data_IF_475445154572
#
_entry.id   IF_475445154572
#
_cell.length_a   1.000
_cell.length_b   1.000
_cell.length_c   1.000
_cell.angle_alpha   90.00
_cell.angle_beta   90.00
_cell.angle_gamma   90.00
#
_symmetry.space_group_name_H-M   'P 1'
#
loop_
_entity.id
_entity.type
_entity.pdbx_description
1 polymer ?
#
# COMPACT_ATOMS: atom_id res chain seq x y z
N UNK A 1 27.79 -9.47 13.91
CA UNK A 1 26.71 -8.84 14.36
C UNK A 1 26.54 -7.60 13.19
N UNK A 2 25.76 -7.89 12.20
CA UNK A 2 25.21 -6.63 11.18
C UNK A 2 23.57 -6.86 11.11
N UNK A 3 22.80 -6.93 11.85
CA UNK A 3 21.46 -7.63 11.36
C UNK A 3 20.38 -7.10 12.47
N UNK A 4 20.36 -5.77 12.84
CA UNK A 4 19.04 -4.76 13.57
C UNK A 4 19.08 -3.46 12.89
N UNK A 5 19.47 -2.53 12.21
CA UNK A 5 19.09 -1.51 11.66
C UNK A 5 18.09 -1.75 10.24
N UNK A 6 18.28 -2.83 9.39
CA UNK A 6 17.34 -2.58 8.20
C UNK A 6 16.36 -2.85 8.37
N UNK A 7 15.75 -3.99 9.05
CA UNK A 7 14.31 -4.45 9.42
C UNK A 7 13.63 -3.45 9.85
N UNK A 8 14.12 -2.33 10.67
CA UNK A 8 13.14 -0.95 11.37
C UNK A 8 12.97 -0.30 10.42
N UNK A 9 13.67 -0.11 8.83
CA UNK A 9 13.72 1.46 8.16
C UNK A 9 12.67 0.65 7.03
N UNK A 10 12.89 -0.77 6.57
CA UNK A 10 11.77 -1.81 5.88
C UNK A 10 10.59 -1.44 6.51
N UNK A 11 10.16 -2.29 7.62
CA UNK A 11 9.04 -1.34 8.41
C UNK A 11 8.71 -0.44 8.73
N UNK A 12 8.98 0.62 8.42
CA UNK A 12 8.55 2.16 8.73
C UNK A 12 7.98 2.20 7.00
N UNK A 13 9.10 1.79 6.23
CA UNK A 13 8.81 2.17 4.58
C UNK A 13 7.62 1.52 4.08
N UNK A 14 7.50 0.36 4.56
CA UNK A 14 6.01 -0.41 4.02
C UNK A 14 5.36 -0.06 4.99
N UNK A 15 4.91 0.72 6.35
CA UNK A 15 3.69 1.35 6.32
C UNK A 15 3.31 2.42 6.19
N UNK A 16 4.44 3.10 5.57
CA UNK A 16 4.43 4.53 5.29
C UNK A 16 3.23 4.28 3.54
N UNK A 17 3.73 3.31 2.63
CA UNK A 17 3.26 2.81 1.20
C UNK A 17 1.40 2.24 1.57
N UNK A 18 1.61 1.57 2.35
CA UNK A 18 -0.19 1.11 2.79
C UNK A 18 -0.46 2.66 3.34
N UNK A 19 -0.08 3.39 4.07
CA UNK A 19 -1.02 4.49 4.55
C UNK A 19 -1.01 5.27 3.16
N UNK A 20 -0.43 5.45 2.38
CA UNK A 20 -0.91 5.87 1.36
C UNK A 20 -1.46 5.51 0.13
N UNK A 21 -1.60 4.29 -0.20
CA UNK A 21 -2.17 3.36 -0.78
C UNK A 21 -3.88 3.78 -0.08
N UNK A 22 -3.94 3.55 1.10
CA UNK A 22 -4.90 3.61 1.73
C UNK A 22 -5.65 5.20 1.25
N UNK A 23 -5.29 5.82 1.50
CA UNK A 23 -5.44 7.59 1.39
C UNK A 23 -6.21 7.66 -0.17
N UNK A 24 -5.62 7.09 -1.02
CA UNK A 24 -5.63 6.97 -2.44
C UNK A 24 -7.10 6.35 -2.52
N UNK A 25 -7.57 5.10 -1.97
CA UNK A 25 -8.55 4.22 -1.86
C UNK A 25 -9.81 4.86 -1.38
N UNK A 26 -9.34 5.65 -0.18
CA UNK A 26 -10.58 6.73 0.46
C UNK A 26 -10.79 7.59 -0.76
N UNK A 27 -9.78 8.92 -0.65
CA UNK A 27 -10.17 9.41 -1.92
C UNK A 27 -10.78 9.08 -2.71
N UNK A 28 -10.06 8.43 -3.63
CA UNK A 28 -10.99 7.78 -5.22
C UNK A 28 -11.94 6.66 -5.17
N UNK A 29 -12.27 5.95 -4.14
CA UNK A 29 -13.27 4.89 -4.23
C UNK A 29 -14.31 5.54 -3.10
N UNK A 30 -13.95 6.22 -2.08
CA UNK A 30 -14.96 6.71 -0.45
C UNK A 30 -14.86 5.13 0.11
N UNK A 31 -13.91 4.88 0.05
CA UNK A 31 -13.33 4.02 1.55
C UNK A 31 -12.74 4.43 2.59
N UNK A 32 -13.68 3.72 3.98
CA UNK A 32 -13.44 4.27 5.34
C UNK A 32 -11.87 3.45 5.49
N UNK A 33 -11.13 3.99 6.40
CA UNK A 33 -9.41 4.00 6.45
C UNK A 33 -9.38 1.90 6.96
N UNK A 34 -10.36 1.92 7.53
CA UNK A 34 -10.12 0.12 7.41
C UNK A 34 -10.61 -0.31 6.26
N UNK A 35 -11.29 0.05 5.63
CA UNK A 35 -12.06 -0.39 4.56
C UNK A 35 -11.09 -0.43 3.75
N UNK A 36 -10.24 0.33 3.06
CA UNK A 36 -9.08 0.32 2.31
C UNK A 36 -8.04 -0.41 2.93
N UNK A 37 -8.30 -0.77 4.60
CA UNK A 37 -7.08 -1.41 4.30
C UNK A 37 -7.17 -2.87 4.46
N UNK A 38 -8.53 -3.55 4.34
CA UNK A 38 -9.71 -4.73 4.30
C UNK A 38 -9.59 -4.90 2.87
N UNK A 39 -9.56 -4.20 2.12
CA UNK A 39 -9.33 -4.15 0.22
C UNK A 39 -8.06 -4.61 -0.31
N UNK A 40 -6.85 -3.94 0.31
CA UNK A 40 -5.62 -4.32 0.11
C UNK A 40 -5.14 -5.75 0.52
N UNK A 41 -5.76 -5.79 2.07
CA UNK A 41 -5.78 -7.23 2.54
C UNK A 41 -5.74 -8.29 1.82
N UNK A 42 -7.33 -8.07 0.93
CA UNK A 42 -8.36 -9.04 0.59
C UNK A 42 -7.56 -9.57 -0.94
N UNK A 43 -7.14 -8.15 -1.38
CA UNK A 43 -6.17 -8.27 -2.93
C UNK A 43 -4.74 -9.09 -2.65
N UNK A 44 -4.27 -8.75 -1.40
CA UNK A 44 -3.05 -9.35 -1.52
C UNK A 44 -3.33 -11.09 -1.29
N UNK A 45 -4.35 -11.54 -0.70
CA UNK A 45 -4.43 -12.74 -0.29
C UNK A 45 -5.53 -13.31 -1.69
N UNK A 46 -6.00 -12.57 -2.86
CA UNK A 46 -6.46 -13.41 -3.47
C UNK A 46 -5.29 -13.39 -4.76
N UNK A 47 -4.31 -12.65 -4.91
CA UNK A 47 -3.17 -12.52 -5.57
C UNK A 47 -1.94 -13.10 -5.32
N UNK A 48 -2.00 -13.31 -3.99
CA UNK A 48 -0.57 -14.26 -3.03
C UNK A 48 0.40 -13.44 -2.61
N UNK A 49 0.04 -12.21 -3.03
CA UNK A 49 1.14 -10.94 -2.88
C UNK A 49 1.13 -10.21 -1.54
N UNK A 50 2.13 -9.66 -1.41
CA UNK A 50 2.79 -9.45 -0.36
C UNK A 50 1.92 -7.92 -0.62
N UNK A 51 1.46 -7.85 0.76
CA UNK A 51 0.23 -6.68 1.14
C UNK A 51 1.03 -5.31 0.28
N UNK A 52 2.74 -4.79 0.70
CA UNK A 52 3.44 -3.87 0.56
C UNK A 52 3.01 -3.59 -1.16
N UNK A 53 3.01 -4.87 -1.79
CA UNK A 53 3.07 -4.84 -3.52
C UNK A 53 2.60 -3.88 -3.74
N UNK A 54 1.06 -4.76 -3.24
CA UNK A 54 -0.14 -4.48 -3.46
C UNK A 54 -0.51 -2.75 -3.45
N UNK A 55 0.13 -2.54 -2.45
CA UNK A 55 -0.49 -1.06 -2.14
C UNK A 55 0.63 -0.03 -3.15
N UNK A 56 2.02 -0.46 -3.49
CA UNK A 56 2.37 0.23 -4.52
C UNK A 56 2.32 0.13 -5.53
N UNK A 57 1.26 -0.96 -5.89
CA UNK A 57 0.39 -0.55 -7.11
C UNK A 57 -0.80 -0.21 -7.28
N UNK A 58 -1.30 0.66 -6.20
CA UNK A 58 -2.14 1.58 -6.04
C UNK A 58 -1.91 2.40 -5.98
N UNK A 59 -0.86 2.72 -5.11
CA UNK A 59 -0.19 4.49 -5.36
C UNK A 59 -0.14 4.67 -6.83
N UNK A 60 0.77 4.06 -7.84
CA UNK A 60 1.49 3.76 -9.09
C UNK A 60 -0.12 4.53 -9.83
N UNK A 61 -1.01 3.51 -9.77
CA UNK A 61 -2.24 3.57 -10.55
C UNK A 61 -3.39 5.05 -10.75
N UNK A 62 -2.63 5.91 -9.24
CA UNK A 62 -2.82 7.57 -9.60
C UNK A 62 -1.90 7.75 -10.11
N UNK A 63 -0.74 7.91 -10.66
CA UNK A 63 0.40 8.59 -11.57
C UNK A 63 -0.13 8.53 -12.85
N UNK A 64 -0.37 7.07 -13.20
CA UNK A 64 -0.36 7.21 -14.29
C UNK A 64 -1.69 7.74 -15.35
N UNK A 65 -2.63 8.51 -14.74
CA UNK A 65 -3.32 9.24 -15.11
C UNK A 65 -3.19 10.57 -15.22
N UNK A 66 -2.09 11.02 -15.72
CA UNK A 66 -1.52 12.29 -16.66
C UNK A 66 -0.86 11.97 -17.97
N UNK A 67 -2.16 12.45 -18.90
CA UNK A 67 -1.52 12.05 -20.01
C UNK A 67 -1.07 13.77 -20.11
N UNK A 68 0.41 13.97 -21.25
CA UNK A 68 0.47 14.84 -22.03
C UNK A 68 -0.67 15.65 -22.67
#
# INVERSE_FOLDING_TARGET
MRQDRDGLQVALATRDIIGQAKGVLMEREGFTDEGAFQMLRKASQHTNTKLHKIAQEVVASTQKRNPP
#
